data_IF_681174170413
#
_entry.id   IF_681174170413
#
_cell.length_a   1.000
_cell.length_b   1.000
_cell.length_c   1.000
_cell.angle_alpha   90.00
_cell.angle_beta   90.00
_cell.angle_gamma   90.00
#
_symmetry.space_group_name_H-M   'P 1'
#
loop_
_entity.id
_entity.type
_entity.pdbx_description
1 polymer ?
#
# COMPACT_ATOMS: atom_id res chain seq x y z
N UNK A 1 -23.80 29.67 28.23
CA UNK A 1 -24.28 28.56 27.78
C UNK A 1 -24.32 29.42 26.39
N UNK A 2 -24.76 30.69 26.01
CA UNK A 2 -24.33 30.77 24.47
C UNK A 2 -23.13 31.28 24.18
N UNK A 3 -21.63 31.56 24.71
CA UNK A 3 -20.76 32.11 24.74
C UNK A 3 -20.06 30.72 24.47
N UNK A 4 -20.25 29.94 24.96
CA UNK A 4 -19.57 28.17 24.72
C UNK A 4 -20.26 28.11 22.94
N UNK A 5 -21.42 27.73 23.06
CA UNK A 5 -22.16 27.52 21.44
C UNK A 5 -21.45 28.05 20.33
N UNK A 6 -21.30 29.79 20.91
CA UNK A 6 -20.33 30.55 19.91
C UNK A 6 -18.75 30.70 19.72
N UNK A 7 -18.36 30.43 20.48
CA UNK A 7 -16.81 29.37 20.17
C UNK A 7 -16.51 28.58 20.00
N UNK A 8 -17.43 27.71 20.04
CA UNK A 8 -17.55 26.20 18.89
C UNK A 8 -18.16 26.32 17.89
N UNK A 9 -18.87 27.17 17.57
CA UNK A 9 -19.09 27.88 16.13
C UNK A 9 -18.18 28.12 15.25
N UNK A 10 -17.18 29.23 16.07
CA UNK A 10 -16.74 30.01 15.59
C UNK A 10 -15.04 29.15 15.27
N UNK A 11 -15.16 28.36 16.03
CA UNK A 11 -13.92 26.95 15.90
C UNK A 11 -13.91 26.08 14.77
N UNK A 12 -15.42 25.40 15.10
CA UNK A 12 -16.14 24.67 14.11
C UNK A 12 -16.11 25.57 12.50
N UNK A 13 -16.11 26.53 12.34
CA UNK A 13 -16.18 27.71 11.22
C UNK A 13 -14.99 28.04 10.79
N UNK A 14 -13.58 28.02 11.18
CA UNK A 14 -12.07 27.46 11.43
C UNK A 14 -11.98 26.16 10.43
N UNK A 15 -12.11 25.21 10.92
CA UNK A 15 -12.01 23.91 10.98
C UNK A 15 -12.28 23.99 9.29
N UNK A 16 -11.31 22.61 8.61
CA UNK A 16 -11.53 22.42 7.74
C UNK A 16 -12.71 21.23 7.23
N UNK A 17 -12.94 21.30 6.29
CA UNK A 17 -14.20 20.80 5.58
C UNK A 17 -14.44 19.33 6.37
N UNK A 18 -12.67 19.10 5.76
CA UNK A 18 -12.20 17.36 5.60
C UNK A 18 -12.21 16.88 7.17
N UNK A 19 -11.64 17.43 8.37
CA UNK A 19 -11.28 17.25 9.67
C UNK A 19 -13.27 17.25 9.85
N UNK A 20 -13.87 17.91 9.48
CA UNK A 20 -15.58 17.90 9.96
C UNK A 20 -15.89 16.65 9.77
N UNK A 21 -15.80 16.19 7.91
CA UNK A 21 -16.34 15.01 7.95
C UNK A 21 -15.73 13.65 8.49
N UNK A 22 -14.53 13.71 8.69
CA UNK A 22 -13.90 12.97 9.54
C UNK A 22 -14.75 12.50 11.00
N UNK A 23 -14.64 13.64 12.04
CA UNK A 23 -15.36 13.67 13.07
C UNK A 23 -16.91 13.04 12.85
N UNK A 24 -17.52 13.36 11.59
CA UNK A 24 -18.99 12.77 11.42
C UNK A 24 -18.73 11.57 10.95
N UNK A 25 -17.24 10.81 10.56
CA UNK A 25 -17.30 9.42 10.05
C UNK A 25 -17.14 8.74 11.18
N UNK A 26 -16.43 9.30 12.35
CA UNK A 26 -16.17 8.48 13.79
C UNK A 26 -17.32 8.47 14.26
N UNK A 27 -18.33 9.50 14.56
CA UNK A 27 -19.29 9.91 15.27
C UNK A 27 -20.17 8.47 14.93
N UNK A 28 -20.32 8.40 13.67
CA UNK A 28 -21.43 7.26 12.60
C UNK A 28 -21.11 6.00 13.39
N UNK A 29 -19.65 5.64 13.49
CA UNK A 29 -18.87 4.17 13.71
C UNK A 29 -18.98 4.30 15.38
N UNK A 30 -19.21 4.91 15.62
CA UNK A 30 -19.37 4.87 17.66
C UNK A 30 -21.17 4.47 17.83
N UNK A 31 -21.97 5.16 17.14
CA UNK A 31 -23.17 5.05 16.82
C UNK A 31 -23.27 3.30 16.29
N UNK A 32 -22.77 3.14 15.16
CA UNK A 32 -22.69 1.92 14.98
C UNK A 32 -22.05 0.76 16.32
N UNK A 33 -21.43 1.00 16.72
CA UNK A 33 -20.37 0.11 17.88
C UNK A 33 -21.31 -0.17 19.21
N UNK A 34 -21.97 0.91 19.54
CA UNK A 34 -23.50 1.00 20.46
C UNK A 34 -24.26 0.37 19.90
N UNK A 35 -24.65 0.61 18.75
CA UNK A 35 -26.21 -0.26 18.37
C UNK A 35 -25.78 -1.83 17.79
N UNK A 36 -24.75 -2.18 17.42
CA UNK A 36 -24.23 -3.72 17.42
C UNK A 36 -23.73 -4.28 17.98
N UNK A 37 -22.98 -3.97 19.06
CA UNK A 37 -22.47 -4.40 20.40
C UNK A 37 -20.80 -4.76 20.39
N UNK A 38 -20.48 -5.61 20.80
CA UNK A 38 -18.65 -6.40 20.73
C UNK A 38 -18.83 -6.93 20.15
N UNK A 39 -19.55 -8.09 19.92
CA UNK A 39 -19.55 -8.88 18.98
C UNK A 39 -19.57 -8.94 17.62
N UNK A 40 -20.18 -8.18 17.60
CA UNK A 40 -20.20 -7.90 15.59
C UNK A 40 -19.16 -6.90 15.48
N UNK A 41 -18.53 -6.04 16.31
CA UNK A 41 -17.46 -4.81 15.47
C UNK A 41 -16.29 -6.11 16.20
N UNK A 42 -16.06 -6.66 16.84
CA UNK A 42 -14.98 -7.33 17.19
C UNK A 42 -14.76 -8.29 15.45
N UNK A 43 -16.01 -8.90 15.36
CA UNK A 43 -16.07 -10.02 13.95
C UNK A 43 -15.79 -8.64 12.79
N UNK A 44 -15.99 -7.51 12.36
CA UNK A 44 -16.22 -6.65 11.72
C UNK A 44 -14.37 -6.89 11.45
N UNK A 45 -13.43 -6.14 12.74
CA UNK A 45 -12.25 -5.40 12.67
C UNK A 45 -11.82 -7.09 12.42
N UNK A 46 -11.84 -7.83 12.92
CA UNK A 46 -11.13 -9.28 12.07
C UNK A 46 -11.21 -9.76 10.76
N UNK A 47 -12.63 -9.25 10.04
CA UNK A 47 -12.75 -9.19 9.14
C UNK A 47 -12.03 -8.39 7.76
N UNK A 48 -11.70 -7.26 8.26
CA UNK A 48 -11.45 -5.86 7.88
C UNK A 48 -9.81 -6.15 7.48
N UNK A 49 -9.03 -6.84 8.72
CA UNK A 49 -7.35 -7.03 9.09
C UNK A 49 -7.40 -7.86 8.10
N UNK A 50 -8.65 -9.38 7.97
CA UNK A 50 -8.02 -10.31 7.15
C UNK A 50 -8.36 -10.10 5.74
N UNK A 51 -8.99 -8.99 4.94
CA UNK A 51 -9.15 -8.62 4.07
C UNK A 51 -8.23 -7.74 3.77
N UNK A 52 -7.42 -6.76 4.21
CA UNK A 52 -6.36 -6.28 4.02
C UNK A 52 -5.34 -7.02 3.86
N UNK A 53 -4.66 -7.26 4.81
CA UNK A 53 -3.81 -8.72 4.73
C UNK A 53 -3.74 -9.71 3.47
N UNK A 54 -4.86 -10.11 3.28
CA UNK A 54 -5.43 -11.09 1.70
C UNK A 54 -5.19 -10.12 0.75
N UNK A 55 -5.64 -9.41 0.71
CA UNK A 55 -5.76 -8.66 -0.45
C UNK A 55 -4.16 -7.65 -0.88
N UNK A 56 -3.40 -7.45 0.10
CA UNK A 56 -2.10 -7.25 -0.27
C UNK A 56 -1.14 -8.27 -0.78
N UNK A 57 -1.63 -9.33 -0.13
CA UNK A 57 -0.80 -10.76 -0.32
C UNK A 57 -1.10 -11.25 -1.78
N UNK A 58 -1.93 -11.56 -1.80
CA UNK A 58 -2.76 -12.19 -2.81
C UNK A 58 -2.61 -11.52 -4.37
N UNK A 59 -2.64 -10.05 -4.22
CA UNK A 59 -3.17 -9.12 -5.47
C UNK A 59 -2.09 -9.46 -6.45
N UNK A 60 -0.95 -10.00 -6.37
CA UNK A 60 0.43 -10.23 -7.42
C UNK A 60 -0.31 -11.31 -8.11
N UNK A 61 -0.33 -12.00 -8.06
CA UNK A 61 -1.18 -13.46 -8.17
C UNK A 61 -2.07 -13.37 -8.96
N UNK A 62 -3.22 -13.27 -8.18
CA UNK A 62 -4.51 -12.77 -9.09
C UNK A 62 -4.52 -12.14 -9.93
N UNK A 63 -3.06 -10.58 -10.07
CA UNK A 63 -3.49 -9.31 -10.89
C UNK A 63 -2.76 -10.15 -11.53
N UNK A 64 -1.51 -10.80 -12.10
CA UNK A 64 -0.85 -11.59 -12.64
C UNK A 64 -1.62 -12.47 -13.97
N UNK A 65 -2.81 -13.27 -13.20
CA UNK A 65 -3.58 -13.96 -14.16
C UNK A 65 -4.63 -13.44 -14.58
N UNK A 66 -4.78 -11.96 -13.74
CA UNK A 66 -6.34 -11.30 -14.76
C UNK A 66 -5.62 -10.30 -16.03
N UNK A 67 -4.09 -10.00 -15.74
CA UNK A 67 -3.49 -9.30 -16.77
C UNK A 67 -3.07 -9.90 -17.83
N UNK A 68 -3.09 -11.94 -17.86
CA UNK A 68 -2.96 -12.06 -18.88
C UNK A 68 -3.83 -12.93 -19.99
N UNK A 69 -5.55 -12.95 -18.90
CA UNK A 69 -6.59 -13.43 -19.16
C UNK A 69 -7.04 -11.83 -20.39
N UNK A 70 -6.95 -10.49 -20.06
CA UNK A 70 -7.69 -9.52 -20.40
C UNK A 70 -6.71 -8.65 -20.85
N UNK A 71 -5.55 -9.37 -21.54
CA UNK A 71 -3.94 -8.36 -21.83
C UNK A 71 -4.20 -7.18 -21.87
N UNK A 72 -3.91 -7.03 -20.15
CA UNK A 72 -4.13 -6.05 -19.59
C UNK A 72 -2.86 -4.91 -19.55
N UNK A 73 -2.64 -4.42 -18.54
CA UNK A 73 -1.49 -3.89 -17.71
C UNK A 73 -1.18 -4.42 -16.77
N UNK A 74 -0.12 -5.00 -16.42
CA UNK A 74 0.20 -5.83 -14.71
C UNK A 74 -0.11 -4.99 -14.25
N UNK A 75 0.41 -3.83 -13.32
CA UNK A 75 0.26 -3.20 -12.20
C UNK A 75 -1.18 -2.87 -12.38
N UNK A 76 -1.87 -1.77 -13.03
CA UNK A 76 -3.39 -2.08 -13.27
C UNK A 76 -4.00 -3.31 -12.63
N UNK A 77 -3.92 -4.60 -12.91
CA UNK A 77 -4.16 -5.71 -13.16
C UNK A 77 -3.94 -5.99 -11.14
N UNK A 78 -3.01 -5.58 -10.85
CA UNK A 78 -2.39 -6.13 -9.39
C UNK A 78 -3.49 -5.14 -8.40
N UNK A 79 -3.43 -4.16 -9.01
CA UNK A 79 -4.46 -2.76 -7.91
C UNK A 79 -6.04 -3.61 -8.07
N UNK A 80 -6.33 -3.89 -9.02
CA UNK A 80 -7.84 -4.26 -9.19
C UNK A 80 -7.98 -5.32 -8.90
N UNK A 81 -6.63 -6.95 -8.80
CA UNK A 81 -6.98 -7.83 -8.06
C UNK A 81 -7.60 -7.32 -6.37
N UNK A 82 -6.30 -7.09 -6.28
CA UNK A 82 -6.35 -6.31 -4.47
C UNK A 82 -7.49 -5.66 -3.87
N UNK A 83 -8.08 -4.71 -4.69
CA UNK A 83 -9.58 -4.54 -4.92
C UNK A 83 -10.51 -5.42 -4.72
N UNK A 84 -10.80 -6.23 -5.52
CA UNK A 84 -11.58 -7.61 -5.75
C UNK A 84 -11.20 -8.13 -4.57
N UNK A 85 -10.04 -8.51 -4.20
CA UNK A 85 -10.22 -9.60 -3.47
C UNK A 85 -11.07 -8.84 -1.14
N UNK A 86 -10.88 -7.25 -1.40
CA UNK A 86 -11.25 -7.14 -0.77
C UNK A 86 -12.83 -7.00 -0.36
N UNK A 87 -13.12 -6.49 -1.55
CA UNK A 87 -15.06 -6.24 -1.58
C UNK A 87 -15.03 -7.70 -1.35
N UNK A 88 -14.37 -8.90 -1.94
CA UNK A 88 -15.30 -10.19 -1.87
C UNK A 88 -15.35 -10.62 -0.44
N UNK A 89 -13.89 -10.37 0.73
CA UNK A 89 -13.98 -10.88 2.13
C UNK A 89 -15.33 -9.92 2.60
N UNK A 90 -15.22 -8.69 2.30
CA UNK A 90 -15.96 -7.94 3.33
C UNK A 90 -17.38 -8.33 2.58
N UNK A 91 -17.91 -8.44 1.72
CA UNK A 91 -19.20 -8.82 1.12
C UNK A 91 -19.13 -10.53 2.03
N UNK A 92 -18.66 -11.59 1.94
CA UNK A 92 -18.51 -12.61 2.58
C UNK A 92 -18.61 -12.01 3.96
N UNK A 93 -18.37 -11.95 4.40
CA UNK A 93 -18.08 -11.53 6.29
C UNK A 93 -19.62 -10.44 6.40
N UNK A 94 -20.12 -9.70 5.89
CA UNK A 94 -21.12 -8.92 5.81
C UNK A 94 -22.23 -10.49 6.24
N UNK A 95 -22.19 -10.55 5.09
CA UNK A 95 -23.46 -12.32 4.76
C UNK A 95 -23.70 -12.64 6.04
N UNK A 96 -22.02 -13.24 6.02
CA UNK A 96 -22.15 -13.72 7.97
C UNK A 96 -22.47 -13.18 9.15
N UNK A 97 -21.99 -11.95 9.07
CA UNK A 97 -22.69 -11.38 9.84
C UNK A 97 -24.15 -10.92 9.59
N UNK A 98 -24.81 -10.95 9.24
CA UNK A 98 -26.51 -10.70 8.88
C UNK A 98 -26.37 -12.27 9.57
N UNK A 99 -26.40 -13.42 9.20
CA UNK A 99 -26.49 -14.61 9.51
C UNK A 99 -26.95 -14.77 10.52
N UNK A 100 -25.71 -14.18 11.69
CA UNK A 100 -25.55 -14.35 13.17
C UNK A 100 -26.08 -12.93 13.71
N UNK A 101 -26.76 -12.48 13.24
CA UNK A 101 -27.51 -11.15 14.04
C UNK A 101 -28.97 -11.66 14.70
N UNK A 102 -29.55 -12.68 13.68
CA UNK A 102 -31.00 -13.45 14.75
C UNK A 102 -30.65 -14.29 15.68
N UNK A 103 -29.23 -14.50 15.64
CA UNK A 103 -28.92 -15.36 16.82
C UNK A 103 -28.59 -14.66 18.15
N UNK A 104 -27.67 -13.56 18.62
CA UNK A 104 -26.76 -13.45 19.05
C UNK A 104 -27.79 -11.35 19.71
N UNK A 105 -28.10 -11.77 20.72
CA UNK A 105 -28.81 -10.61 21.39
C UNK A 105 -27.49 -9.72 22.06
N UNK A 106 -27.67 -8.71 21.96
CA UNK A 106 -26.45 -7.66 21.76
C UNK A 106 -27.09 -6.70 22.75
N UNK A 107 -28.08 -6.90 24.05
CA UNK A 107 -28.32 -5.91 24.59
C UNK A 107 -27.53 -5.63 26.08
N UNK A 108 -26.81 -5.89 26.61
CA UNK A 108 -26.06 -5.63 28.19
C UNK A 108 -25.47 -4.53 27.92
N UNK A 109 -25.23 -3.55 28.42
CA UNK A 109 -24.34 -2.60 28.45
C UNK A 109 -22.90 -2.57 28.52
N UNK A 110 -22.45 -3.23 28.85
CA UNK A 110 -20.98 -3.68 28.57
C UNK A 110 -20.49 -3.99 27.31
N UNK A 111 -21.61 -4.99 26.61
CA UNK A 111 -21.18 -5.11 24.87
C UNK A 111 -21.68 -3.74 24.40
N UNK A 112 -22.36 -3.12 24.57
CA UNK A 112 -22.41 -1.60 24.05
C UNK A 112 -21.23 -0.78 23.87
N UNK A 113 -20.49 -0.69 25.49
CA UNK A 113 -19.55 -0.11 25.64
C UNK A 113 -18.42 -0.35 25.03
N UNK A 114 -17.83 -1.72 25.25
CA UNK A 114 -16.83 -2.84 24.30
C UNK A 114 -16.75 -2.14 22.96
N UNK A 115 -18.14 -2.64 22.20
CA UNK A 115 -18.32 -2.31 20.93
C UNK A 115 -18.29 -0.64 20.45
N UNK A 116 -18.64 0.49 21.60
CA UNK A 116 -18.00 0.97 20.60
C UNK A 116 -16.40 1.71 20.49
N UNK A 117 -15.69 0.81 22.04
CA UNK A 117 -14.47 0.90 21.93
C UNK A 117 -13.80 0.17 20.31
N UNK A 118 -14.05 -0.81 20.09
CA UNK A 118 -13.98 -1.24 19.09
C UNK A 118 -14.14 -1.00 17.69
N UNK A 119 -15.44 -0.19 17.64
CA UNK A 119 -15.98 0.92 16.57
C UNK A 119 -14.91 1.97 16.14
N UNK A 120 -14.38 2.48 17.57
CA UNK A 120 -13.49 3.48 17.02
C UNK A 120 -12.12 3.28 16.73
N UNK A 121 -11.41 1.62 17.08
CA UNK A 121 -10.98 1.18 16.45
C UNK A 121 -11.16 0.94 14.61
N UNK A 122 -11.87 0.41 14.18
CA UNK A 122 -12.77 0.04 13.40
C UNK A 122 -12.35 1.28 12.34
N UNK A 123 -12.61 2.72 12.92
CA UNK A 123 -13.16 3.65 12.08
C UNK A 123 -11.48 4.27 11.66
N UNK A 124 -10.74 4.28 13.11
CA UNK A 124 -9.36 4.57 13.08
C UNK A 124 -8.08 4.21 11.84
N UNK A 125 -8.67 2.76 11.43
CA UNK A 125 -8.17 1.61 10.20
C UNK A 125 -8.48 1.81 8.94
N UNK A 126 -9.76 2.13 9.14
CA UNK A 126 -10.80 2.84 7.79
C UNK A 126 -10.16 3.94 6.92
N UNK A 127 -9.58 4.98 8.21
CA UNK A 127 -9.17 6.46 7.55
C UNK A 127 -7.67 6.32 7.43
N UNK A 128 -7.07 5.40 7.96
CA UNK A 128 -5.77 5.27 7.76
C UNK A 128 -5.57 4.62 6.72
N UNK A 129 -6.24 3.66 6.23
CA UNK A 129 -6.09 3.28 4.89
C UNK A 129 -6.78 4.18 3.64
N UNK A 130 -7.71 4.56 4.07
CA UNK A 130 -8.62 5.93 2.95
C UNK A 130 -7.19 6.49 3.41
N UNK A 131 -6.86 7.38 3.66
CA UNK A 131 -6.10 8.09 3.41
C UNK A 131 -4.56 8.43 3.06
N UNK A 132 -4.28 6.81 3.35
CA UNK A 132 -2.85 6.13 3.21
C UNK A 132 -3.03 6.11 1.31
N UNK A 133 -3.91 5.41 1.00
CA UNK A 133 -4.47 5.59 -0.85
C UNK A 133 -4.75 6.69 -1.57
N UNK A 134 -5.61 7.42 -0.44
CA UNK A 134 -5.37 8.92 -1.32
C UNK A 134 -3.70 9.94 -1.41
N UNK A 135 -3.19 9.67 -0.32
CA UNK A 135 -2.06 10.37 -0.48
C UNK A 135 -0.63 9.43 -1.68
N UNK A 136 -1.49 8.75 -1.45
CA UNK A 136 -0.44 7.50 -3.10
C UNK A 136 -0.68 8.65 -4.53
N UNK A 137 -2.40 8.88 -4.82
CA UNK A 137 -2.57 9.08 -5.80
C UNK A 137 -2.48 10.81 -5.86
N UNK A 138 -2.05 11.24 -7.34
CA UNK A 138 -1.98 12.59 -7.82
C UNK A 138 -3.54 13.00 -7.79
N UNK A 139 -3.74 14.14 -7.34
CA UNK A 139 -5.54 14.57 -6.86
C UNK A 139 -5.02 16.14 -7.43
N UNK A 140 -6.19 16.56 -8.17
CA UNK A 140 -6.09 17.89 -8.31
C UNK A 140 -5.99 18.96 -7.39
N UNK A 141 -5.14 20.07 -7.73
CA UNK A 141 -4.45 21.30 -6.54
C UNK A 141 -5.42 21.43 -5.55
N UNK A 142 -6.26 21.45 -5.67
CA UNK A 142 -7.17 21.98 -4.46
C UNK A 142 -7.69 20.96 -3.52
N UNK A 143 -7.68 20.11 -4.15
CA UNK A 143 -7.91 18.73 -3.03
C UNK A 143 -6.75 18.50 -2.19
N UNK A 144 -4.91 19.07 -3.18
CA UNK A 144 -4.03 18.46 -2.16
C UNK A 144 -3.44 19.15 -1.37
N UNK A 145 -4.26 20.23 -1.52
CA UNK A 145 -4.10 21.85 -0.20
C UNK A 145 -4.86 21.50 0.70
N UNK A 146 -6.35 21.20 0.46
CA UNK A 146 -7.12 20.42 1.61
C UNK A 146 -6.53 19.60 2.45
N UNK A 147 -5.66 18.87 1.88
CA UNK A 147 -5.55 17.43 2.55
C UNK A 147 -4.21 17.74 3.28
N UNK A 148 -3.36 18.91 2.47
CA UNK A 148 -2.01 19.07 3.39
C UNK A 148 -2.23 20.46 4.71
N UNK A 149 -3.26 21.36 4.92
CA UNK A 149 -3.86 22.00 6.10
C UNK A 149 -4.45 21.25 7.06
N UNK A 150 -5.00 20.26 6.24
CA UNK A 150 -5.53 19.29 7.24
C UNK A 150 -4.94 18.38 8.69
N UNK A 151 -5.68 19.39 9.84
CA UNK A 151 -4.30 18.14 10.92
C UNK A 151 -4.62 16.96 11.42
N UNK A 152 -5.94 16.46 11.02
CA UNK A 152 -6.56 15.06 10.75
C UNK A 152 -5.46 14.15 10.12
N UNK A 153 -5.57 14.39 8.58
CA UNK A 153 -5.09 14.14 7.73
C UNK A 153 -3.41 13.63 7.72
N UNK A 154 -2.84 15.00 8.61
CA UNK A 154 -1.57 15.12 9.00
C UNK A 154 -1.43 13.79 9.85
N UNK A 155 -2.24 13.44 10.82
CA UNK A 155 -1.78 12.56 11.62
C UNK A 155 -2.56 10.75 11.21
N UNK A 156 -3.00 10.74 10.05
CA UNK A 156 -3.22 9.90 9.88
C UNK A 156 -2.08 9.53 8.50
N UNK A 157 -1.32 10.14 7.66
CA UNK A 157 -0.48 10.09 6.77
C UNK A 157 0.96 10.14 7.03
N UNK A 158 1.33 11.11 8.68
CA UNK A 158 2.53 10.47 9.07
C UNK A 158 2.91 9.59 9.02
N UNK A 159 4.47 9.03 8.12
CA UNK A 159 4.85 7.61 8.97
C UNK A 159 5.19 7.21 9.66
N UNK A 160 5.73 8.63 11.03
CA UNK A 160 5.82 8.42 12.24
C UNK A 160 4.97 8.45 12.99
N UNK A 161 3.67 8.33 12.57
CA UNK A 161 2.04 8.58 13.29
C UNK A 161 1.96 7.08 13.73
N UNK A 162 1.22 7.01 15.00
CA UNK A 162 0.72 5.78 15.42
C UNK A 162 -0.34 5.05 14.47
N UNK A 163 -0.80 5.85 13.51
CA UNK A 163 -1.73 4.80 12.42
C UNK A 163 -1.04 4.18 11.43
N UNK A 164 -0.11 4.95 11.41
CA UNK A 164 0.92 4.17 10.18
C UNK A 164 1.62 2.99 10.72
N UNK A 165 2.40 3.37 11.64
CA UNK A 165 2.91 2.34 12.66
C UNK A 165 2.11 0.64 12.39
N UNK A 166 0.46 1.03 13.45
CA UNK A 166 -0.32 0.16 13.11
C UNK A 166 -0.67 -0.55 11.85
N UNK A 167 -1.06 0.36 10.75
CA UNK A 167 -0.80 -0.27 9.44
C UNK A 167 0.58 -0.84 9.32
N UNK A 168 1.69 -0.68 9.49
CA UNK A 168 3.08 -1.59 8.93
C UNK A 168 3.02 -2.84 9.68
N UNK A 169 2.56 -2.57 11.11
CA UNK A 169 2.31 -4.11 11.32
C UNK A 169 1.64 -4.89 10.76
N UNK A 170 0.54 -4.37 10.44
CA UNK A 170 -0.73 -5.55 9.69
C UNK A 170 -0.06 -5.95 8.24
N UNK A 171 0.36 -5.28 6.97
CA UNK A 171 0.50 -5.09 6.43
C UNK A 171 2.06 -5.50 5.74
N UNK A 172 2.92 -4.92 6.93
CA UNK A 172 4.40 -5.60 6.70
C UNK A 172 5.09 -4.91 5.30
N UNK A 173 5.84 -5.31 4.98
CA UNK A 173 6.52 -4.85 3.57
C UNK A 173 5.93 -5.06 2.16
N UNK A 174 4.59 -5.55 2.29
CA UNK A 174 3.37 -5.53 0.60
C UNK A 174 2.66 -4.20 0.89
N UNK A 175 2.84 -3.02 1.88
CA UNK A 175 2.28 -2.34 1.60
C UNK A 175 2.74 -1.11 0.71
N UNK A 176 4.20 -1.37 1.12
CA UNK A 176 5.68 -0.81 -0.14
C UNK A 176 5.26 -1.13 -1.34
N UNK A 177 4.98 -2.44 -1.66
CA UNK A 177 5.04 -2.66 -3.16
C UNK A 177 3.79 -1.86 -3.81
N UNK A 178 2.50 -1.83 -2.87
CA UNK A 178 1.94 -1.04 -3.74
C UNK A 178 1.91 0.20 -3.69
N UNK A 179 2.20 0.75 -2.31
CA UNK A 179 2.61 2.21 -2.95
C UNK A 179 3.42 2.54 -3.72
N UNK A 180 4.48 1.62 -4.31
CA UNK A 180 5.32 2.02 -5.50
C UNK A 180 4.89 1.55 -6.58
N UNK A 181 3.80 0.26 -7.04
CA UNK A 181 3.04 0.50 -7.61
C UNK A 181 2.04 1.57 -8.21
N UNK A 182 1.44 2.38 -7.23
CA UNK A 182 0.50 3.36 -7.37
C UNK A 182 1.27 4.72 -7.66
N UNK A 183 2.39 4.85 -7.41
CA UNK A 183 3.24 5.20 -7.93
C UNK A 183 4.16 5.65 -8.98
N UNK A 184 4.50 4.24 -9.93
CA UNK A 184 4.35 3.89 -11.22
C UNK A 184 3.30 4.70 -11.78
N UNK A 185 2.31 4.19 -11.94
CA UNK A 185 0.46 4.11 -12.66
C UNK A 185 0.81 5.97 -12.40
N UNK A 186 0.65 6.63 -11.30
CA UNK A 186 0.77 7.70 -10.96
C UNK A 186 1.96 9.27 -11.85
N UNK A 187 2.50 7.72 -12.40
CA UNK A 187 3.77 8.90 -12.99
C UNK A 187 4.41 9.82 -11.71
N UNK A 188 4.72 9.42 -10.60
CA UNK A 188 5.68 9.61 -9.09
C UNK A 188 6.66 9.31 -9.26
N UNK A 189 7.55 10.14 -9.33
CA UNK A 189 9.29 9.53 -9.36
C UNK A 189 9.85 8.99 -7.91
N UNK A 190 8.77 8.91 -6.55
CA UNK A 190 9.45 8.48 -5.63
C UNK A 190 9.73 6.92 -5.43
N UNK A 191 11.08 6.90 -5.02
CA UNK A 191 10.52 4.76 -5.21
C UNK A 191 11.00 5.02 -3.34
N UNK A 192 10.66 4.01 -2.92
CA UNK A 192 10.12 3.81 -1.67
C UNK A 192 11.78 2.26 -1.59
N UNK A 193 12.86 2.39 -0.84
CA UNK A 193 13.49 1.56 -0.50
C UNK A 193 12.89 0.86 0.91
N UNK A 194 13.25 -0.82 0.78
CA UNK A 194 13.40 -1.22 2.09
C UNK A 194 14.33 -1.51 2.82
N UNK A 195 14.42 -1.97 3.85
CA UNK A 195 15.06 -1.69 4.95
C UNK A 195 16.32 -2.24 4.73
N UNK A 196 16.22 -3.32 3.74
CA UNK A 196 17.41 -4.24 3.23
C UNK A 196 18.13 -3.57 1.76
N UNK A 197 17.74 -2.44 1.55
CA UNK A 197 18.34 -1.26 0.45
C UNK A 197 17.66 -2.16 -0.78
N UNK A 198 16.68 -2.69 -1.26
CA UNK A 198 16.25 -2.92 -2.32
C UNK A 198 15.51 -2.11 -2.79
N UNK A 199 15.16 -2.12 -4.39
CA UNK A 199 14.35 -1.29 -4.68
C UNK A 199 13.37 -2.33 -5.34
N UNK A 200 12.20 -1.44 -4.66
CA UNK A 200 11.04 -2.66 -5.57
C UNK A 200 10.29 -1.60 -6.89
N UNK A 201 10.35 -2.32 -8.25
CA UNK A 201 10.52 -1.84 -9.38
C UNK A 201 9.07 -2.70 -10.13
N UNK A 202 8.53 -1.86 -11.07
CA UNK A 202 7.74 -2.34 -11.47
C UNK A 202 7.70 -3.75 -12.24
N UNK A 203 7.23 -4.93 -12.39
CA UNK A 203 6.99 -6.26 -12.79
C UNK A 203 6.91 -5.74 -14.11
N UNK A 204 7.60 -6.66 -15.10
CA UNK A 204 7.88 -6.58 -16.47
C UNK A 204 7.73 -7.83 -16.82
N UNK A 205 6.39 -8.19 -18.12
CA UNK A 205 6.49 -9.28 -18.84
C UNK A 205 7.68 -9.37 -19.53
N UNK A 206 8.04 -11.09 -19.25
CA UNK A 206 9.40 -11.33 -20.29
C UNK A 206 9.18 -10.75 -21.47
N UNK A 207 8.09 -11.12 -21.96
CA UNK A 207 7.96 -11.04 -23.75
C UNK A 207 8.25 -9.38 -23.80
N UNK A 208 7.76 -8.50 -23.12
CA UNK A 208 8.08 -7.36 -22.92
C UNK A 208 9.60 -7.09 -23.32
N UNK A 209 10.71 -7.56 -22.12
CA UNK A 209 11.93 -7.41 -22.29
C UNK A 209 12.81 -7.61 -23.20
N UNK A 210 13.45 -6.61 -23.78
CA UNK A 210 14.64 -7.12 -24.70
C UNK A 210 15.93 -6.70 -24.25
N UNK A 211 16.90 -7.58 -24.82
CA UNK A 211 18.22 -7.29 -23.93
C UNK A 211 18.95 -6.09 -25.14
N UNK A 212 19.15 -5.39 -24.75
CA UNK A 212 20.09 -4.33 -25.37
C UNK A 212 21.90 -4.39 -25.62
N UNK A 213 22.17 -5.61 -26.07
CA UNK A 213 23.46 -5.29 -26.33
C UNK A 213 24.60 -4.22 -26.67
N UNK A 214 23.59 -3.73 -27.73
CA UNK A 214 24.36 -2.67 -28.16
C UNK A 214 24.65 -1.82 -26.94
N UNK A 215 23.86 -1.18 -25.79
CA UNK A 215 24.21 -0.51 -24.49
C UNK A 215 25.02 -1.04 -24.15
N UNK A 216 25.17 -2.35 -23.47
CA UNK A 216 26.45 -3.23 -22.73
C UNK A 216 27.98 -3.27 -22.92
N UNK A 217 27.92 -3.08 -24.55
CA UNK A 217 29.21 -2.73 -25.16
C UNK A 217 29.33 -1.57 -24.97
N UNK A 218 28.57 -0.41 -25.38
CA UNK A 218 28.68 1.05 -25.03
C UNK A 218 29.68 1.58 -23.78
N UNK A 219 28.42 1.02 -22.70
CA UNK A 219 28.80 0.89 -21.19
C UNK A 219 30.55 0.65 -20.73
N UNK A 220 30.33 -0.71 -21.55
CA UNK A 220 32.06 -1.08 -21.78
C UNK A 220 33.08 -0.32 -21.81
N UNK A 221 32.74 -0.11 -23.15
CA UNK A 221 33.75 1.00 -23.49
C UNK A 221 33.92 2.34 -22.86
N UNK A 222 33.04 2.89 -22.73
CA UNK A 222 33.14 4.00 -21.63
C UNK A 222 33.59 3.63 -20.14
N UNK A 223 33.69 2.46 -19.34
CA UNK A 223 33.86 2.00 -18.36
C UNK A 223 35.45 1.64 -18.51
N UNK A 224 35.99 1.27 -19.68
CA UNK A 224 37.44 1.07 -20.18
C UNK A 224 37.75 2.58 -20.34
N UNK A 225 37.45 3.48 -20.80
CA UNK A 225 38.07 4.60 -21.10
C UNK A 225 38.07 5.26 -19.85
N UNK A 226 37.05 5.39 -18.93
CA UNK A 226 37.20 6.33 -17.34
C UNK A 226 38.24 5.53 -16.74
N UNK A 227 38.66 4.07 -16.68
CA UNK A 227 39.38 3.25 -16.09
C UNK A 227 40.35 3.65 -16.24
N UNK A 228 40.82 4.13 -17.91
CA UNK A 228 42.27 4.07 -18.44
C UNK A 228 42.35 5.92 -18.29
N UNK A 229 41.46 6.76 -18.25
CA UNK A 229 41.74 8.49 -17.19
C UNK A 229 42.17 8.40 -16.54
N UNK A 230 41.88 7.34 -15.28
CA UNK A 230 41.98 6.74 -14.05
C UNK A 230 43.28 6.28 -13.48
N UNK A 231 44.07 5.93 -14.52
CA UNK A 231 45.42 5.04 -14.89
C UNK A 231 45.08 3.57 -13.96
N UNK A 232 44.04 3.03 -13.56
CA UNK A 232 43.39 1.56 -13.17
C UNK A 232 43.35 0.71 -14.21
N UNK A 233 44.14 -0.73 -13.71
CA UNK A 233 43.82 -1.35 -15.09
C UNK A 233 42.61 -2.39 -15.72
N UNK A 234 42.65 -2.07 -17.50
CA UNK A 234 41.56 -2.23 -17.79
C UNK A 234 40.72 -3.93 -17.87
N UNK A 235 39.34 -4.08 -17.87
CA UNK A 235 38.70 -5.28 -17.49
C UNK A 235 38.89 -6.01 -18.87
N UNK A 236 38.51 -7.32 -18.74
CA UNK A 236 38.14 -7.62 -19.60
C UNK A 236 36.92 -8.85 -19.86
N UNK A 237 36.13 -8.15 -20.87
CA UNK A 237 34.70 -9.14 -21.15
C UNK A 237 34.48 -10.41 -20.84
N UNK A 238 33.70 -10.86 -19.94
CA UNK A 238 33.92 -12.27 -20.14
C UNK A 238 31.90 -12.75 -20.36
N UNK A 239 31.84 -13.22 -21.28
CA UNK A 239 30.89 -14.17 -21.60
C UNK A 239 29.80 -14.47 -20.67
N UNK A 240 30.78 -15.50 -19.96
CA UNK A 240 29.60 -16.12 -18.72
C UNK A 240 29.37 -15.09 -17.86
N UNK A 241 30.02 -14.12 -17.65
CA UNK A 241 29.60 -13.34 -16.41
C UNK A 241 28.58 -13.04 -16.80
N UNK A 242 28.94 -12.45 -18.49
CA UNK A 242 27.75 -11.36 -18.78
C UNK A 242 26.26 -11.74 -19.08
N UNK A 243 26.34 -13.64 -19.32
CA UNK A 243 25.29 -13.98 -19.49
C UNK A 243 24.75 -14.17 -17.89
N UNK A 244 25.28 -14.47 -16.90
CA UNK A 244 24.75 -14.58 -15.51
C UNK A 244 24.05 -13.11 -15.23
N UNK A 245 25.06 -12.28 -15.34
CA UNK A 245 24.67 -10.65 -15.22
C UNK A 245 23.42 -10.59 -15.86
N UNK A 246 22.47 -10.58 -17.19
CA UNK A 246 21.76 -10.80 -18.44
C UNK A 246 20.59 -11.17 -17.71
N UNK A 247 20.78 -12.42 -17.05
CA UNK A 247 19.48 -13.18 -16.53
C UNK A 247 19.16 -13.08 -14.96
N UNK A 248 20.07 -12.21 -14.34
CA UNK A 248 19.47 -11.33 -12.94
C UNK A 248 18.97 -10.38 -13.30
N UNK A 249 19.50 -9.68 -14.10
CA UNK A 249 18.75 -8.37 -14.77
C UNK A 249 17.35 -8.67 -15.28
N UNK A 250 17.27 -9.85 -15.77
CA UNK A 250 15.90 -10.15 -15.92
C UNK A 250 14.77 -10.95 -14.99
N UNK A 251 15.42 -11.61 -14.03
CA UNK A 251 14.77 -11.47 -12.65
C UNK A 251 14.36 -10.91 -12.31
N UNK A 252 15.31 -9.90 -12.11
CA UNK A 252 14.89 -8.31 -11.39
C UNK A 252 13.57 -7.73 -11.99
N UNK A 253 13.46 -7.82 -13.35
CA UNK A 253 12.45 -7.15 -13.85
C UNK A 253 11.41 -7.96 -13.65
N UNK A 254 10.80 -8.97 -13.86
CA UNK A 254 10.16 -9.86 -13.68
C UNK A 254 9.72 -10.08 -12.40
N UNK A 255 10.50 -10.18 -11.28
CA UNK A 255 10.19 -10.26 -9.86
C UNK A 255 10.01 -8.72 -9.42
N UNK A 256 10.47 -7.71 -10.30
CA UNK A 256 10.10 -6.43 -9.40
C UNK A 256 10.82 -5.73 -8.55
N UNK A 257 11.87 -6.31 -8.35
CA UNK A 257 13.31 -5.76 -7.46
C UNK A 257 14.44 -5.37 -8.26
N UNK A 258 15.31 -4.66 -7.65
CA UNK A 258 16.26 -4.56 -7.87
C UNK A 258 17.08 -3.64 -6.79
N UNK A 259 18.23 -5.41 -6.35
CA UNK A 259 19.07 -5.09 -5.44
C UNK A 259 20.26 -6.21 -5.54
N UNK A 260 21.04 -6.06 -5.05
CA UNK A 260 22.18 -7.53 -5.18
C UNK A 260 21.51 -8.80 -4.87
N UNK A 261 21.24 -9.15 -3.63
CA UNK A 261 20.21 -9.95 -2.98
C UNK A 261 18.81 -10.53 -3.61
N UNK A 262 18.50 -11.32 -4.33
CA UNK A 262 17.30 -11.18 -4.61
C UNK A 262 16.19 -11.58 -3.70
N UNK A 263 15.37 -11.10 -3.15
CA UNK A 263 14.28 -10.91 -1.85
C UNK A 263 13.26 -12.12 -1.70
N UNK A 264 13.36 -12.99 -2.94
CA UNK A 264 12.44 -14.44 -2.72
C UNK A 264 12.98 -15.58 -2.39
N UNK A 265 14.24 -15.20 -2.62
CA UNK A 265 14.89 -16.97 -2.30
C UNK A 265 16.44 -16.40 -1.30
N UNK A 266 16.76 -15.28 -1.47
CA UNK A 266 18.03 -14.93 -0.98
C UNK A 266 19.55 -15.25 -1.63
N UNK A 267 19.30 -15.40 -2.53
CA UNK A 267 20.35 -15.72 -3.59
C UNK A 267 21.02 -14.61 -4.39
N UNK A 268 22.12 -14.42 -4.20
CA UNK A 268 23.26 -13.05 -4.76
C UNK A 268 23.65 -13.63 -5.68
N UNK A 269 23.98 -12.25 -6.92
CA UNK A 269 24.51 -12.40 -7.75
C UNK A 269 25.98 -13.67 -7.72
N UNK A 270 26.73 -13.87 -6.59
CA UNK A 270 27.72 -14.46 -6.62
C UNK A 270 27.58 -15.84 -6.71
N UNK A 271 26.50 -16.21 -6.54
CA UNK A 271 26.03 -17.97 -5.92
C UNK A 271 25.40 -18.36 -7.08
N UNK A 272 25.61 -17.19 -8.66
CA UNK A 272 24.76 -17.78 -9.50
C UNK A 272 26.28 -17.68 -10.65
#
# INVERSE_FOLDING_TARGET
>A
MSEIIENLLIDLSNQQYLDIFMYVFMLYFLYLGWKKGAVFQIFYLFSLLIAVSLSFRYSDEVGAYISSWLNSNLQLSEVFAGIIIFVAIITVASFLQNLLNNRIKTSDLGSKALGTAVSLLVSNLILTLFFTAINIVKLPILFENSLKESNLVNFYVSPEGPPQQALEVIIGTDLLKVVNRINYLTGKSSVVVDDDGCLEIPRYNESNLKSRQDFSIEIYNLLSLERQNENVDGLELNQILSNVAQAYAYEMYISGFWCHQNPNNGESVNER
#
